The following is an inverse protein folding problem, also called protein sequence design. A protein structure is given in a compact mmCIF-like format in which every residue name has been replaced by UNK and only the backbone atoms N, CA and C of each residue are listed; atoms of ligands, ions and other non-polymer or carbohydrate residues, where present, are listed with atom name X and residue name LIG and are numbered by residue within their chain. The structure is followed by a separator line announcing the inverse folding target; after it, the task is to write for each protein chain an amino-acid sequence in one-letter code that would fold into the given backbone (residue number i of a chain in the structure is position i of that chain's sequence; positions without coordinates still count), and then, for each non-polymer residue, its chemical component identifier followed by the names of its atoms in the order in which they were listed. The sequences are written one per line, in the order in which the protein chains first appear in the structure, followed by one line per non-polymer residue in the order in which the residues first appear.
data_IF_367387155362
#
_entry.id   IF_367387155362
#
_cell.length_a   1.000
_cell.length_b   1.000
_cell.length_c   1.000
_cell.angle_alpha   90.00
_cell.angle_beta   90.00
_cell.angle_gamma   90.00
#
_symmetry.space_group_name_H-M   'P 1'
#
loop_
_entity.id
_entity.type
_entity.pdbx_description
1 polymer ?
#
# COMPACT_ATOMS: atom_id res chain seq x y z
N UNK A 1 17.62 -5.20 -22.02
CA UNK A 1 17.31 -4.28 -20.71
C UNK A 1 15.60 -4.13 -20.14
N UNK A 2 15.17 -4.09 -19.11
CA UNK A 2 13.84 -3.88 -18.23
C UNK A 2 13.77 -2.34 -18.75
N UNK A 3 12.87 -2.15 -19.50
CA UNK A 3 12.42 -0.71 -19.56
C UNK A 3 11.71 -0.51 -18.41
N UNK A 4 11.88 1.18 -17.52
CA UNK A 4 11.70 1.99 -16.56
C UNK A 4 9.87 1.91 -16.22
N UNK A 5 9.02 1.66 -17.57
CA UNK A 5 7.66 0.84 -16.76
C UNK A 5 7.84 -0.55 -16.71
N UNK A 6 8.54 -1.19 -16.84
CA UNK A 6 8.67 -2.45 -16.25
C UNK A 6 8.98 -2.39 -14.69
N UNK A 7 10.05 -1.56 -14.64
CA UNK A 7 10.66 -1.38 -13.24
C UNK A 7 9.34 -0.84 -12.19
N UNK A 8 9.02 0.42 -13.16
CA UNK A 8 7.30 0.82 -12.10
C UNK A 8 6.53 0.18 -11.89
N UNK A 9 5.90 -1.15 -13.09
CA UNK A 9 5.10 -2.07 -12.57
C UNK A 9 5.34 -3.05 -11.14
N UNK A 10 6.56 -3.90 -11.65
CA UNK A 10 7.03 -4.34 -10.25
C UNK A 10 6.72 -3.75 -9.00
N UNK A 11 7.24 -2.29 -8.74
CA UNK A 11 7.26 -1.47 -7.61
C UNK A 11 6.01 -1.35 -7.53
N UNK A 12 5.41 -1.22 -8.21
CA UNK A 12 3.68 -1.47 -7.94
C UNK A 12 3.21 -2.22 -7.24
N UNK A 13 3.76 -3.47 -7.94
CA UNK A 13 3.08 -4.74 -7.57
C UNK A 13 3.52 -5.07 -5.90
N UNK A 14 4.65 -4.84 -5.72
CA UNK A 14 5.79 -4.81 -4.48
C UNK A 14 4.80 -4.32 -3.02
N UNK A 15 4.56 -3.16 -3.36
CA UNK A 15 3.44 -1.94 -2.79
C UNK A 15 2.54 -2.18 -2.30
N UNK A 16 1.88 -2.90 -3.72
CA UNK A 16 -0.06 -3.36 -3.23
C UNK A 16 0.47 -4.55 -2.58
N UNK A 17 1.36 -5.31 -2.63
CA UNK A 17 1.31 -7.13 -1.62
C UNK A 17 1.84 -6.11 -0.12
N UNK A 18 2.77 -5.50 -0.37
CA UNK A 18 2.95 -5.08 1.29
C UNK A 18 1.52 -4.28 1.72
N UNK A 19 1.07 -3.63 1.68
CA UNK A 19 -0.42 -3.05 1.65
C UNK A 19 -1.30 -3.93 1.72
N UNK A 20 -1.27 -5.07 1.51
CA UNK A 20 -2.41 -6.20 1.64
C UNK A 20 -2.09 -6.91 2.98
N UNK A 21 -0.67 -7.24 3.37
CA UNK A 21 0.15 -8.14 4.36
C UNK A 21 -0.07 -7.39 5.53
N UNK A 22 -0.06 -5.32 5.34
CA UNK A 22 -0.56 -4.48 6.56
C UNK A 22 -1.88 -5.00 6.66
N UNK A 23 -2.92 -5.19 6.03
CA UNK A 23 -4.27 -5.14 5.84
C UNK A 23 -4.48 -6.37 6.89
N UNK A 24 -3.61 -7.58 6.85
CA UNK A 24 -4.23 -8.57 7.23
C UNK A 24 -3.46 -8.23 8.78
N UNK A 25 -2.22 -7.64 8.58
CA UNK A 25 -1.43 -7.58 10.29
C UNK A 25 -2.19 -6.74 11.29
N UNK A 26 -3.03 -5.96 10.73
CA UNK A 26 -4.02 -4.79 11.10
C UNK A 26 -4.91 -5.56 11.95
N UNK A 27 -5.83 -6.73 10.86
CA UNK A 27 -7.15 -7.49 11.22
C UNK A 27 -6.30 -8.33 12.47
N UNK A 28 -5.23 -9.06 12.27
CA UNK A 28 -4.72 -9.92 13.39
C UNK A 28 -4.30 -9.15 14.79
N UNK A 29 -3.91 -7.85 14.88
CA UNK A 29 -3.89 -7.06 15.85
C UNK A 29 -5.00 -6.46 16.34
N UNK A 30 -6.43 -6.09 15.51
CA UNK A 30 -7.45 -5.42 16.13
C UNK A 30 -8.26 -6.73 16.56
N UNK A 31 -7.99 -8.08 16.06
CA UNK A 31 -8.99 -8.93 17.30
C UNK A 31 -7.87 -9.49 18.16
N UNK A 32 -6.94 -9.25 18.54
CA UNK A 32 -6.17 -9.40 19.73
C UNK A 32 -6.38 -8.57 21.29
N UNK A 33 -7.75 -7.48 20.80
CA UNK A 33 -7.93 -6.91 21.54
C UNK A 33 -7.39 -4.95 21.63
N UNK A 34 -8.26 -4.76 22.42
CA UNK A 34 -8.12 -2.93 23.40
C UNK A 34 -6.68 -2.20 22.80
N UNK A 35 -5.68 -3.13 23.88
CA UNK A 35 -4.42 -3.06 24.23
C UNK A 35 -3.65 -2.24 23.22
N UNK A 36 -3.82 -3.04 21.82
CA UNK A 36 -3.31 -2.25 21.05
C UNK A 36 -3.51 -1.06 19.92
N UNK A 37 -4.38 -0.30 20.52
CA UNK A 37 -5.15 0.78 19.27
C UNK A 37 -4.07 1.78 18.98
N UNK A 38 -2.75 2.14 19.62
CA UNK A 38 -1.88 2.60 19.42
C UNK A 38 -1.15 1.99 18.31
N UNK A 39 -0.69 1.11 17.87
CA UNK A 39 -0.01 0.11 16.99
C UNK A 39 -1.03 0.27 15.75
N UNK A 40 -1.88 0.18 16.25
CA UNK A 40 -3.24 -0.54 15.13
C UNK A 40 -3.42 0.77 13.93
N UNK A 41 -3.52 2.32 14.95
CA UNK A 41 -3.50 3.65 14.13
C UNK A 41 -2.03 3.80 13.55
N UNK A 42 -1.11 3.48 14.16
CA UNK A 42 0.48 2.95 13.48
C UNK A 42 0.52 2.64 12.42
N UNK A 43 -0.37 1.24 11.79
CA UNK A 43 -0.13 0.61 11.05
C UNK A 43 -1.19 1.18 9.79
N UNK A 44 -2.39 1.76 10.53
CA UNK A 44 -3.01 2.29 9.79
C UNK A 44 -2.75 3.62 8.90
N UNK A 45 -2.04 4.13 9.20
CA UNK A 45 -1.20 5.65 9.33
C UNK A 45 -0.51 4.88 7.76
N UNK A 46 0.47 3.79 8.34
CA UNK A 46 1.69 3.25 6.96
C UNK A 46 0.49 2.42 6.18
N UNK A 47 -0.13 2.04 6.41
CA UNK A 47 -1.50 1.64 4.88
C UNK A 47 -2.02 2.72 4.24
N UNK A 48 -2.07 3.64 5.03
CA UNK A 48 -2.75 5.33 4.28
C UNK A 48 -1.66 5.79 3.19
N UNK A 49 -0.27 5.42 3.50
CA UNK A 49 0.80 5.88 2.82
C UNK A 49 1.28 5.12 1.73
N UNK A 50 1.03 3.79 1.74
CA UNK A 50 1.34 2.53 0.82
C UNK A 50 0.08 3.18 -0.07
N UNK A 51 -0.90 3.56 0.11
CA UNK A 51 -2.60 3.70 -0.47
C UNK A 51 -1.81 4.97 -1.70
N UNK A 52 -1.24 5.92 -1.14
CA UNK A 52 -1.26 7.15 -1.61
C UNK A 52 0.19 7.18 -2.68
N UNK A 53 0.98 6.18 -2.08
CA UNK A 53 2.57 6.07 -3.38
C UNK A 53 1.52 5.44 -4.35
N UNK A 54 0.87 4.02 -4.06
CA UNK A 54 0.42 3.23 -4.82
C UNK A 54 -0.58 3.88 -6.39
N UNK A 55 -1.40 4.98 -5.54
CA UNK A 55 -2.26 5.85 -6.49
C UNK A 55 -1.11 6.78 -7.86
N UNK A 56 -0.33 7.27 -6.67
CA UNK A 56 0.92 8.49 -7.38
C UNK A 56 1.52 7.53 -8.59
N UNK A 57 1.79 6.19 -8.36
CA UNK A 57 2.83 5.27 -9.23
C UNK A 57 1.50 4.97 -10.48
N UNK A 58 0.63 4.64 -9.40
CA UNK A 58 -0.61 4.56 -10.66
C UNK A 58 -1.04 5.35 -12.06
N UNK A 59 -0.99 6.69 -11.64
CA UNK A 59 -1.40 7.57 -12.36
C UNK A 59 -0.24 8.21 -13.22
N UNK A 60 0.86 7.47 -12.87
CA UNK A 60 2.25 7.59 -13.55
C UNK A 60 2.73 6.68 -14.73
N UNK A 61 2.24 5.52 -14.32
CA UNK A 61 2.24 4.07 -15.40
C UNK A 61 1.09 4.40 -16.36
N UNK A 62 -0.10 4.94 -15.95
CA UNK A 62 -1.63 5.24 -16.76
C UNK A 62 -1.73 6.43 -16.51
N UNK A 63 -1.08 7.55 -17.45
CA UNK A 63 -1.13 8.73 -17.63
C UNK A 63 -2.84 9.36 -17.67
N UNK A 64 -3.85 8.76 -17.92
CA UNK A 64 -5.44 9.04 -17.99
C UNK A 64 -6.21 8.41 -17.16
N UNK A 65 -6.38 8.81 -15.95
CA UNK A 65 -7.52 8.69 -15.11
C UNK A 65 -8.52 9.99 -14.83
N UNK A 66 -8.68 10.77 -15.90
CA UNK A 66 -9.38 12.05 -15.77
C UNK A 66 -9.93 12.37 -17.34
N UNK A 67 -10.87 11.35 -17.81
CA UNK A 67 -11.77 12.10 -18.93
C UNK A 67 -13.08 12.15 -17.88
#
# INVERSE_FOLDING_TARGET
MLTDRDNLLRRLHALRSEHRDLDTVITRVTELGPLDQLQVQRLKKRKLGLKDEISRLESRLIPDRTA
#
